data_IF_558914902726
#
_entry.id   IF_558914902726
#
_cell.length_a   1.000
_cell.length_b   1.000
_cell.length_c   1.000
_cell.angle_alpha   90.00
_cell.angle_beta   90.00
_cell.angle_gamma   90.00
#
_symmetry.space_group_name_H-M   'P 1'
#
loop_
_entity.id
_entity.type
_entity.pdbx_description
1 polymer ?
#
# COMPACT_ATOMS: atom_id res chain seq x y z
N UNK A 1 -30.59 -27.71 -17.23
CA UNK A 1 -31.10 -26.22 -17.38
C UNK A 1 -30.41 -25.02 -16.58
N UNK A 2 -29.12 -25.25 -16.92
CA UNK A 2 -28.49 -24.33 -16.40
C UNK A 2 -27.56 -23.45 -16.90
N UNK A 3 -28.28 -21.79 -17.41
CA UNK A 3 -27.34 -20.80 -18.22
C UNK A 3 -26.56 -20.23 -17.91
N UNK A 4 -25.05 -21.06 -18.18
CA UNK A 4 -24.05 -20.24 -17.92
C UNK A 4 -23.42 -18.52 -18.35
N UNK A 5 -24.41 -18.01 -18.59
CA UNK A 5 -24.12 -17.00 -19.29
C UNK A 5 -24.45 -15.94 -18.58
N UNK A 6 -25.11 -15.90 -16.55
CA UNK A 6 -25.22 -14.92 -15.46
C UNK A 6 -23.82 -14.43 -15.30
N UNK A 7 -23.07 -15.01 -15.06
CA UNK A 7 -21.72 -14.84 -14.19
C UNK A 7 -21.17 -13.25 -15.18
N UNK A 8 -20.86 -12.91 -16.23
CA UNK A 8 -20.71 -11.88 -16.70
C UNK A 8 -20.89 -10.71 -17.18
N UNK A 9 -21.43 -10.38 -15.64
CA UNK A 9 -22.15 -8.94 -15.59
C UNK A 9 -21.80 -7.77 -14.22
N UNK A 10 -20.47 -7.85 -13.85
CA UNK A 10 -20.07 -7.11 -12.84
C UNK A 10 -18.61 -6.67 -13.28
N UNK A 11 -18.39 -6.46 -14.64
CA UNK A 11 -17.06 -5.57 -15.33
C UNK A 11 -17.71 -3.98 -15.06
N UNK A 12 -17.03 -2.92 -14.58
CA UNK A 12 -17.38 -1.72 -14.52
C UNK A 12 -17.29 -0.80 -15.74
N UNK A 13 -18.20 -0.98 -15.80
CA UNK A 13 -18.43 0.32 -17.47
C UNK A 13 -16.99 1.25 -17.16
N UNK A 14 -16.27 1.87 -18.58
CA UNK A 14 -15.10 2.88 -18.48
C UNK A 14 -15.38 3.90 -18.49
N UNK A 15 -16.90 4.62 -17.86
CA UNK A 15 -17.11 5.99 -18.18
C UNK A 15 -17.16 6.43 -15.96
N UNK A 16 -16.89 5.64 -15.42
CA UNK A 16 -17.00 6.34 -14.05
C UNK A 16 -15.23 5.81 -13.25
N UNK A 17 -14.20 6.38 -14.13
CA UNK A 17 -12.99 6.33 -12.94
C UNK A 17 -12.97 7.60 -12.20
N UNK A 18 -13.38 8.73 -12.85
CA UNK A 18 -12.89 9.94 -12.10
C UNK A 18 -13.73 10.07 -10.62
N UNK A 19 -14.51 9.44 -10.61
CA UNK A 19 -16.00 9.63 -9.17
C UNK A 19 -15.26 8.68 -8.04
N UNK A 20 -14.75 7.72 -8.33
CA UNK A 20 -13.93 6.99 -7.06
C UNK A 20 -12.51 7.97 -6.72
N UNK A 21 -12.04 8.70 -7.18
CA UNK A 21 -10.67 9.24 -6.80
C UNK A 21 -11.24 10.15 -5.63
N UNK A 22 -12.19 10.58 -5.37
CA UNK A 22 -12.51 11.99 -4.30
C UNK A 22 -12.84 11.30 -3.10
N UNK A 23 -13.36 10.29 -2.54
CA UNK A 23 -13.47 9.67 -1.20
C UNK A 23 -13.21 8.67 -0.54
N UNK A 24 -11.57 8.88 -0.50
CA UNK A 24 -11.06 7.48 0.56
C UNK A 24 -11.17 8.21 1.72
N UNK A 25 -11.83 7.16 2.59
CA UNK A 25 -11.73 7.13 4.36
C UNK A 25 -12.39 5.83 4.70
N UNK A 26 -11.21 5.84 5.72
CA UNK A 26 -11.13 4.91 6.84
C UNK A 26 -10.75 5.30 7.98
N UNK A 27 -11.19 4.26 9.55
CA UNK A 27 -10.70 4.07 10.31
C UNK A 27 -9.40 2.95 10.38
N UNK A 28 -8.60 3.08 11.28
CA UNK A 28 -7.54 1.75 11.32
C UNK A 28 -6.96 1.97 12.97
N UNK A 29 -6.40 1.32 13.61
CA UNK A 29 -5.68 1.23 14.71
C UNK A 29 -4.15 1.68 14.41
N UNK A 30 -3.96 2.68 15.25
CA UNK A 30 -2.58 3.27 14.52
C UNK A 30 -0.97 2.85 14.84
N UNK A 31 -0.96 1.42 16.13
CA UNK A 31 0.21 0.89 15.91
C UNK A 31 0.57 -0.04 14.90
N UNK A 32 -0.78 -1.10 14.52
CA UNK A 32 -1.45 -1.80 12.84
C UNK A 32 -0.19 -0.79 11.84
N UNK A 33 -1.13 0.18 11.63
CA UNK A 33 -1.00 0.94 10.93
C UNK A 33 0.42 1.67 10.31
N UNK A 34 1.12 1.92 11.43
CA UNK A 34 2.39 2.78 11.74
C UNK A 34 3.36 1.19 11.19
N UNK A 35 3.34 0.00 11.84
CA UNK A 35 3.71 -1.22 11.54
C UNK A 35 3.57 -1.42 9.53
N UNK A 36 2.76 -1.50 9.63
CA UNK A 36 2.12 -1.64 7.95
C UNK A 36 3.18 -0.76 6.87
N UNK A 37 3.27 0.50 7.65
CA UNK A 37 3.54 1.52 6.83
C UNK A 37 5.40 0.96 6.92
N UNK A 38 5.34 1.11 8.24
CA UNK A 38 7.57 0.61 8.13
C UNK A 38 7.72 -0.33 7.35
N UNK A 39 6.79 -1.03 7.33
CA UNK A 39 7.68 -2.51 6.48
C UNK A 39 6.92 -2.01 5.13
N UNK A 40 6.25 -1.24 4.53
CA UNK A 40 6.05 -1.22 3.05
C UNK A 40 7.02 0.03 2.73
N UNK A 41 7.50 0.85 3.54
CA UNK A 41 8.10 1.49 3.01
C UNK A 41 9.45 1.07 2.56
N UNK A 42 9.72 0.50 2.92
CA UNK A 42 11.02 -0.86 2.25
C UNK A 42 11.29 -0.76 0.99
N UNK A 43 9.91 -0.99 0.50
CA UNK A 43 9.92 -0.97 -0.80
C UNK A 43 9.97 0.31 -1.81
N UNK A 44 9.99 1.19 -1.12
CA UNK A 44 9.16 2.55 -1.40
C UNK A 44 10.82 3.03 -2.40
N UNK A 45 10.39 3.27 -3.66
CA UNK A 45 11.60 3.90 -4.31
C UNK A 45 12.77 4.97 -3.66
N UNK A 46 13.86 5.09 -3.23
CA UNK A 46 14.68 5.80 -2.61
C UNK A 46 15.00 6.99 -2.97
N UNK A 47 15.01 7.06 -4.66
CA UNK A 47 15.02 8.49 -5.61
C UNK A 47 14.30 8.13 -6.76
N UNK A 48 12.97 8.92 -6.39
CA UNK A 48 11.82 9.34 -7.00
C UNK A 48 12.35 9.14 -8.82
N UNK A 49 13.15 9.39 -9.31
CA UNK A 49 13.65 9.29 -10.59
C UNK A 49 12.61 9.87 -11.94
N UNK A 50 11.98 9.02 -12.70
CA UNK A 50 10.99 9.94 -13.64
C UNK A 50 9.53 9.60 -13.10
N UNK A 51 9.37 8.96 -11.93
CA UNK A 51 8.20 8.07 -11.35
C UNK A 51 7.92 9.09 -9.98
N UNK A 52 7.65 9.97 -9.69
CA UNK A 52 7.49 10.72 -8.57
C UNK A 52 6.70 10.00 -7.71
N UNK A 53 5.74 9.13 -8.81
CA UNK A 53 4.10 8.73 -7.58
C UNK A 53 5.15 7.39 -7.21
N UNK A 54 6.13 6.99 -7.10
CA UNK A 54 6.56 5.58 -7.09
C UNK A 54 7.63 5.72 -5.27
N UNK A 55 7.76 7.43 -4.93
CA UNK A 55 8.12 7.95 -3.43
C UNK A 55 6.79 7.65 -2.55
N UNK A 56 5.28 7.28 -3.25
CA UNK A 56 4.38 7.24 -1.64
C UNK A 56 4.09 5.60 -1.89
N UNK A 57 3.57 5.16 -0.89
CA UNK A 57 2.45 3.89 -0.24
C UNK A 57 1.36 4.45 -1.07
N UNK A 58 0.87 3.72 -2.02
CA UNK A 58 -0.57 2.98 -2.77
C UNK A 58 -1.19 2.74 -1.18
N UNK A 59 -2.06 3.21 -1.11
CA UNK A 59 -3.41 2.91 -0.22
C UNK A 59 -5.06 2.31 -0.96
N UNK A 60 -5.30 1.48 -0.67
CA UNK A 60 -6.29 0.48 -1.43
C UNK A 60 -7.31 0.50 -0.63
N UNK A 61 -8.66 1.35 0.10
CA UNK A 61 -9.14 0.40 1.10
C UNK A 61 -10.80 0.51 0.50
N UNK A 62 -10.94 -1.15 0.79
CA UNK A 62 -11.93 -2.00 0.77
C UNK A 62 -12.36 -3.41 1.62
N UNK A 63 -13.92 -3.43 2.01
CA UNK A 63 -14.10 -4.75 2.47
C UNK A 63 -13.40 -4.81 4.00
N UNK A 64 -13.80 -3.98 4.42
CA UNK A 64 -12.93 -3.44 5.73
C UNK A 64 -11.16 -3.71 5.71
N UNK A 65 -10.78 -3.96 5.02
CA UNK A 65 -9.79 -3.90 4.66
C UNK A 65 -8.61 -2.56 4.38
N UNK A 66 -7.53 -2.02 4.53
CA UNK A 66 -6.66 -1.56 3.57
C UNK A 66 -5.42 -2.43 3.56
N UNK A 67 -5.21 -2.40 1.88
CA UNK A 67 -4.02 -2.32 1.65
C UNK A 67 -3.10 -1.23 1.65
N UNK A 68 -1.71 -1.25 2.03
CA UNK A 68 -0.58 -0.55 1.45
C UNK A 68 0.25 -1.33 0.79
N UNK A 69 0.54 -0.70 -0.52
CA UNK A 69 1.41 -1.19 -1.23
C UNK A 69 2.76 0.15 -1.82
N UNK A 70 3.92 -0.45 -1.38
CA UNK A 70 5.41 0.10 -1.42
C UNK A 70 5.76 -0.26 -2.97
N UNK A 71 6.25 0.27 -4.08
CA UNK A 71 6.96 -0.30 -5.13
C UNK A 71 8.28 0.44 -5.54
N UNK A 72 9.49 -0.31 -5.63
CA UNK A 72 10.21 0.68 -6.59
C UNK A 72 10.70 0.51 -8.25
N UNK A 73 9.74 -1.02 -8.54
CA UNK A 73 9.72 -1.79 -9.73
C UNK A 73 9.90 -2.99 -9.60
N UNK A 74 10.96 -3.15 -8.94
CA UNK A 74 12.00 -4.41 -8.80
C UNK A 74 11.62 -5.28 -7.46
N UNK A 75 11.17 -4.56 -6.30
CA UNK A 75 10.74 -5.23 -5.31
C UNK A 75 9.29 -4.22 -5.44
N UNK A 76 8.44 -5.11 -4.62
CA UNK A 76 7.10 -4.69 -4.08
C UNK A 76 6.61 -5.34 -2.86
N UNK A 77 5.54 -4.92 -1.74
CA UNK A 77 5.86 -5.28 -0.55
C UNK A 77 4.14 -5.10 -0.77
N UNK A 78 3.58 -5.35 -0.16
CA UNK A 78 2.19 -5.33 -0.02
C UNK A 78 1.54 -5.36 0.94
N UNK A 79 0.90 -5.33 2.55
CA UNK A 79 0.71 -4.92 3.27
C UNK A 79 -0.73 -4.85 3.77
N UNK A 80 -1.77 -5.83 4.31
CA UNK A 80 -3.35 -5.89 4.27
C UNK A 80 -3.14 -5.76 5.92
N UNK A 81 -4.27 -4.68 6.62
CA UNK A 81 -4.59 -4.76 7.69
C UNK A 81 -6.04 -4.39 7.65
N UNK A 82 -6.77 -4.77 9.07
CA UNK A 82 -7.84 -4.18 9.01
C UNK A 82 -8.20 -3.10 9.15
N UNK A 83 -9.30 -2.28 8.96
CA UNK A 83 -9.71 -1.09 9.06
C UNK A 83 -11.36 -0.97 8.85
N UNK A 84 -12.09 -0.14 9.60
CA UNK A 84 -13.14 0.22 9.10
C UNK A 84 -13.18 1.19 8.02
N UNK A 85 -13.82 0.73 6.62
CA UNK A 85 -14.01 1.46 5.78
C UNK A 85 -15.57 2.19 5.19
N UNK A 86 -15.26 3.37 5.33
CA UNK A 86 -16.31 4.66 5.64
C UNK A 86 -16.73 4.55 4.07
N UNK A 87 -15.54 5.00 3.30
CA UNK A 87 -15.57 5.16 1.44
C UNK A 87 -14.55 4.39 0.79
N UNK A 88 -14.68 3.51 -0.38
CA UNK A 88 -13.50 2.92 -0.30
C UNK A 88 -13.14 3.42 -1.62
N UNK A 89 -12.05 3.33 -2.13
CA UNK A 89 -11.01 3.70 -3.33
C UNK A 89 -9.66 3.76 -2.68
N UNK A 90 -8.74 4.48 -4.38
CA UNK A 90 -7.44 4.54 -3.81
C UNK A 90 -6.51 5.62 -3.71
N UNK A 91 -5.51 6.12 -2.82
CA UNK A 91 -5.15 7.61 -2.79
C UNK A 91 -3.15 6.89 -3.17
N UNK A 92 -2.31 7.25 -2.96
CA UNK A 92 -1.02 7.56 -3.03
C UNK A 92 -0.46 8.34 -1.84
N UNK A 93 -0.07 8.13 -1.15
CA UNK A 93 0.50 9.28 -0.04
C UNK A 93 1.91 9.12 0.09
N UNK A 94 2.87 10.10 0.30
CA UNK A 94 3.86 10.02 0.09
C UNK A 94 4.72 9.61 1.33
N UNK A 95 5.74 8.42 1.66
CA UNK A 95 5.89 7.69 2.29
C UNK A 95 6.58 8.07 3.32
N UNK A 96 7.79 9.06 3.30
CA UNK A 96 8.24 9.92 4.51
C UNK A 96 7.25 10.76 5.35
N UNK A 97 6.15 11.08 4.83
CA UNK A 97 5.25 11.97 5.62
C UNK A 97 4.72 11.02 6.20
N UNK A 98 4.04 10.37 5.43
CA UNK A 98 3.21 9.05 6.39
C UNK A 98 3.26 8.30 7.58
N UNK A 99 4.76 8.00 7.24
CA UNK A 99 5.47 7.45 8.37
C UNK A 99 6.04 8.54 9.71
N UNK A 100 6.63 9.24 9.07
CA UNK A 100 6.92 10.66 9.98
C UNK A 100 5.11 11.05 10.94
N UNK A 101 3.95 10.81 10.45
CA UNK A 101 3.08 11.45 10.74
C UNK A 101 2.21 10.42 11.82
N UNK A 102 2.38 8.93 11.25
CA UNK A 102 2.09 8.05 12.11
C UNK A 102 3.20 7.62 13.34
N UNK A 103 3.83 7.89 13.22
CA UNK A 103 4.84 7.65 14.53
C UNK A 103 4.58 8.99 15.82
N UNK A 104 3.93 10.22 15.24
CA UNK A 104 3.91 11.06 16.44
C UNK A 104 2.87 11.25 16.78
N UNK A 105 1.74 10.47 16.52
CA UNK A 105 0.07 10.21 16.76
C UNK A 105 0.15 9.31 17.79
N UNK A 106 -0.60 9.42 18.57
CA UNK A 106 -0.81 9.25 20.17
C UNK A 106 -1.85 7.46 19.54
N UNK A 107 -1.49 6.55 20.71
CA UNK A 107 -1.83 5.19 20.79
C UNK A 107 -3.50 5.26 20.38
N UNK A 108 -4.39 4.12 19.85
CA UNK A 108 -5.82 4.71 19.55
C UNK A 108 -6.01 4.57 17.85
N UNK A 109 -7.38 4.95 17.63
CA UNK A 109 -7.85 5.33 16.45
C UNK A 109 -7.39 6.29 15.15
N UNK A 110 -7.17 6.36 14.27
CA UNK A 110 -6.31 6.69 13.26
C UNK A 110 -7.36 7.02 12.29
N UNK A 111 -7.93 8.13 11.93
CA UNK A 111 -8.85 8.31 11.10
C UNK A 111 -8.24 8.47 9.40
N UNK A 112 -8.91 8.38 8.27
CA UNK A 112 -7.91 8.61 6.89
C UNK A 112 -9.00 9.74 5.84
N UNK A 113 -8.85 10.62 5.84
CA UNK A 113 -10.33 11.02 4.65
C UNK A 113 -9.43 12.02 4.04
N UNK A 114 -9.67 11.64 2.31
CA UNK A 114 -9.35 12.30 1.23
C UNK A 114 -10.31 12.96 1.16
N UNK A 115 -10.01 14.67 0.66
CA UNK A 115 -10.26 15.77 0.19
C UNK A 115 -9.74 16.24 -0.68
N UNK A 116 -10.34 16.41 -2.44
CA UNK A 116 -10.08 16.92 -2.96
C UNK A 116 -8.80 16.27 -3.42
N UNK A 117 -7.21 16.69 -3.70
CA UNK A 117 -5.79 16.04 -3.71
C UNK A 117 -5.33 16.09 -2.43
N UNK A 118 -5.83 16.37 -1.38
CA UNK A 118 -5.27 16.31 0.03
C UNK A 118 -6.04 15.18 0.92
N UNK A 119 -5.32 14.03 1.69
CA UNK A 119 -5.70 13.44 2.63
C UNK A 119 -5.43 14.45 4.45
N UNK A 120 -6.58 13.97 4.85
CA UNK A 120 -6.66 14.39 6.40
C UNK A 120 -6.12 13.34 7.01
N UNK A 121 -5.26 12.93 8.01
CA UNK A 121 -5.15 12.14 8.69
C UNK A 121 -4.96 12.62 10.18
N UNK A 122 -5.81 11.82 11.21
CA UNK A 122 -6.16 12.01 12.35
C UNK A 122 -5.72 11.14 13.41
N UNK A 123 -5.57 11.41 14.59
CA UNK A 123 -5.71 10.64 15.89
C UNK A 123 -5.55 11.24 17.36
N UNK A 124 -6.55 10.98 18.09
CA UNK A 124 -6.53 11.77 19.20
C UNK A 124 -6.77 13.54 18.73
N UNK A 125 -6.19 14.43 19.43
CA UNK A 125 -6.01 15.55 19.20
C UNK A 125 -5.38 15.97 17.96
N UNK A 126 -4.24 15.38 17.50
CA UNK A 126 -3.82 15.66 16.21
C UNK A 126 -4.31 15.86 15.20
N UNK A 127 -4.44 16.59 14.16
CA UNK A 127 -4.41 16.12 12.74
C UNK A 127 -3.65 16.70 12.10
N UNK A 128 -3.49 16.24 10.80
CA UNK A 128 -2.51 16.73 9.44
C UNK A 128 -3.00 16.56 8.27
N UNK A 129 -2.94 17.67 7.17
CA UNK A 129 -2.95 17.56 5.96
C UNK A 129 -1.75 17.03 5.09
N UNK A 130 -1.63 16.18 3.82
CA UNK A 130 -1.00 16.16 3.30
C UNK A 130 -1.40 16.06 1.88
N UNK A 131 -0.57 16.85 1.06
CA UNK A 131 -1.29 16.25 -0.27
C UNK A 131 -0.71 14.97 -1.02
N UNK A 132 -1.39 14.89 -1.52
CA UNK A 132 -1.35 13.25 -2.37
C UNK A 132 -0.62 13.70 -3.63
N UNK A 133 -0.23 11.83 -4.01
CA UNK A 133 0.04 11.98 -5.29
C UNK A 133 -0.58 11.41 -6.73
N UNK A 134 -0.35 11.90 -7.43
CA UNK A 134 -1.85 10.79 -8.38
C UNK A 134 -1.49 9.58 -8.60
N UNK A 135 -2.72 8.87 -8.00
CA UNK A 135 -2.61 7.61 -8.23
C UNK A 135 -2.96 6.66 -9.10
N UNK A 136 -3.25 7.72 -10.25
CA UNK A 136 -3.24 7.09 -11.75
C UNK A 136 -2.27 6.74 -12.25
N UNK A 137 -1.08 7.17 -11.93
CA UNK A 137 0.55 7.21 -12.33
C UNK A 137 0.89 6.14 -11.69
N UNK A 138 0.37 5.53 -10.53
CA UNK A 138 1.16 4.29 -9.95
C UNK A 138 0.50 3.38 -10.41
N UNK A 139 1.94 2.61 -11.08
CA UNK A 139 2.06 1.45 -11.93
C UNK A 139 1.22 0.40 -11.40
N UNK A 140 0.79 -0.53 -12.38
CA UNK A 140 -0.08 -1.79 -11.96
C UNK A 140 1.49 -2.85 -11.57
N UNK A 141 1.12 -3.13 -10.62
CA UNK A 141 1.98 -4.52 -10.17
C UNK A 141 1.86 -5.72 -10.32
N UNK A 142 2.50 -6.41 -10.74
CA UNK A 142 2.33 -7.79 -11.17
C UNK A 142 1.69 -9.00 -10.00
N UNK A 143 1.02 -9.96 -10.13
CA UNK A 143 1.39 -10.88 -9.40
C UNK A 143 2.59 -11.66 -9.47
N UNK A 144 2.77 -12.75 -8.05
CA UNK A 144 4.07 -13.32 -7.95
C UNK A 144 3.25 -14.58 -8.97
N UNK A 145 4.40 -15.13 -10.26
CA UNK A 145 4.04 -16.41 -10.99
C UNK A 145 5.04 -17.18 -10.62
N UNK A 146 4.66 -18.71 -10.88
CA UNK A 146 5.25 -19.70 -10.58
C UNK A 146 4.77 -20.92 -9.65
N UNK A 147 5.51 -21.62 -9.07
CA UNK A 147 5.19 -22.96 -8.33
C UNK A 147 5.16 -22.23 -6.85
N UNK A 148 4.27 -22.19 -5.77
CA UNK A 148 4.58 -21.73 -4.52
C UNK A 148 4.55 -23.15 -3.85
N UNK A 149 5.26 -22.79 -2.19
CA UNK A 149 6.00 -23.65 -1.27
C UNK A 149 5.91 -23.23 -0.18
N UNK A 150 5.43 -23.51 0.78
CA UNK A 150 5.10 -23.11 1.99
C UNK A 150 6.34 -23.54 3.03
N UNK A 151 7.15 -22.74 3.75
CA UNK A 151 8.01 -23.04 4.64
C UNK A 151 7.75 -22.46 6.35
N UNK A 152 8.50 -22.37 6.85
CA UNK A 152 8.17 -22.25 8.12
C UNK A 152 9.26 -20.58 8.28
N UNK A 153 8.71 -19.55 8.28
CA UNK A 153 9.60 -18.40 8.17
C UNK A 153 11.15 -18.01 9.33
N UNK A 154 10.83 -18.56 10.65
CA UNK A 154 11.72 -18.50 11.17
C UNK A 154 13.44 -19.40 11.03
N UNK A 155 13.01 -21.14 10.79
CA UNK A 155 13.70 -21.67 10.00
C UNK A 155 14.92 -20.77 8.43
N UNK A 156 13.65 -20.53 7.86
CA UNK A 156 14.11 -20.53 6.44
C UNK A 156 14.94 -18.62 6.61
N UNK A 157 14.15 -18.06 7.93
CA UNK A 157 15.23 -16.71 7.39
C UNK A 157 16.31 -17.00 8.46
N UNK A 158 16.69 -17.86 9.25
CA UNK A 158 17.93 -18.41 9.64
C UNK A 158 19.17 -18.79 8.49
N UNK A 159 18.19 -19.57 7.60
CA UNK A 159 19.05 -20.38 6.76
C UNK A 159 19.76 -19.06 5.55
N UNK A 160 18.45 -18.16 5.56
CA UNK A 160 18.92 -17.23 4.35
C UNK A 160 20.25 -16.30 4.90
N UNK A 161 20.41 -16.25 6.25
CA UNK A 161 21.28 -14.84 7.27
C UNK A 161 22.78 -16.03 7.03
N UNK A 162 22.73 -17.04 6.77
CA UNK A 162 23.89 -17.98 7.00
C UNK A 162 24.98 -17.82 5.26
N UNK A 163 23.78 -18.19 4.36
CA UNK A 163 24.04 -17.45 3.22
C UNK A 163 24.33 -16.31 2.05
N UNK A 164 23.54 -15.44 2.68
CA UNK A 164 23.45 -13.58 2.17
C UNK A 164 24.88 -13.33 1.97
N UNK A 165 25.76 -13.45 2.96
CA UNK A 165 27.38 -13.08 3.40
C UNK A 165 27.99 -13.65 1.97
N UNK A 166 27.81 -14.54 1.59
CA UNK A 166 28.36 -15.69 0.17
C UNK A 166 27.58 -15.05 -0.37
N UNK A 167 26.54 -13.81 -1.13
CA UNK A 167 26.10 -13.52 -2.16
C UNK A 167 27.35 -12.38 -3.03
N UNK A 168 27.29 -12.66 -4.46
CA UNK A 168 28.37 -11.48 -4.98
C UNK A 168 27.21 -10.38 -4.69
N UNK A 169 28.05 -9.19 -4.25
CA UNK A 169 27.72 -7.28 -5.01
C UNK A 169 27.80 -6.71 -6.04
N UNK A 170 28.49 -7.62 -6.68
CA UNK A 170 28.80 -7.19 -8.27
C UNK A 170 27.83 -7.42 -9.26
N UNK A 171 27.01 -6.33 -9.09
CA UNK A 171 25.95 -6.28 -10.02
C UNK A 171 26.04 -6.67 -11.80
N UNK A 172 27.05 -6.57 -12.23
CA UNK A 172 28.06 -6.61 -13.62
C UNK A 172 28.08 -7.75 -13.73
N UNK A 173 27.81 -8.95 -12.88
CA UNK A 173 27.72 -10.69 -12.79
C UNK A 173 26.40 -11.25 -12.24
N UNK A 174 25.15 -10.73 -12.41
CA UNK A 174 23.88 -11.00 -12.09
C UNK A 174 23.54 -12.25 -11.51
#
# INVERSE_FOLDING_TARGET
>A
MHNPQALLLLQPSSTNKSVWRRQVKFRCERDTLAEAISITQRAVAARSGAMPVLSGIKVTAADDTIELVGSDLDLTIRVRIPAQVDSPGVSVVPAKLFDGLTSRLKPGAVTFEVTGDDAKISGGPAQVSVRLLPADDFPKVGSPEGTSVSVEAGPFAEALRQVIPAASKDDARP
#
